data_IF_778792207160
#
_entry.id   IF_778792207160
#
_cell.length_a   1.000
_cell.length_b   1.000
_cell.length_c   1.000
_cell.angle_alpha   90.00
_cell.angle_beta   90.00
_cell.angle_gamma   90.00
#
_symmetry.space_group_name_H-M   'P 1'
#
loop_
_entity.id
_entity.type
_entity.pdbx_description
1 polymer ?
#
# COMPACT_ATOMS: atom_id res chain seq x y z
N UNK A 1 3.41 11.66 -3.26
CA UNK A 1 3.56 10.31 -3.98
C UNK A 1 2.26 9.76 -3.64
N UNK A 2 1.85 8.84 -4.34
CA UNK A 2 0.70 8.02 -3.58
C UNK A 2 0.62 7.23 -2.24
N UNK A 3 -0.41 7.48 -1.40
CA UNK A 3 0.03 7.18 -0.01
C UNK A 3 0.28 5.99 0.20
N UNK A 4 -0.44 4.61 -0.71
CA UNK A 4 -0.29 3.24 -1.10
C UNK A 4 1.01 3.32 -1.33
N UNK A 5 1.82 3.82 -2.71
CA UNK A 5 2.69 3.75 -2.53
C UNK A 5 3.71 3.98 -1.70
N UNK A 6 3.90 5.04 -0.49
CA UNK A 6 4.43 5.36 0.26
C UNK A 6 4.37 4.15 1.22
N UNK A 7 3.40 3.32 1.89
CA UNK A 7 3.19 2.50 2.76
C UNK A 7 3.88 1.15 2.01
N UNK A 8 4.24 0.39 0.54
CA UNK A 8 4.66 -0.02 0.43
C UNK A 8 6.70 0.40 0.37
N UNK A 9 6.77 1.19 0.19
CA UNK A 9 8.45 1.58 0.26
C UNK A 9 8.68 1.30 1.94
N UNK A 10 7.56 1.82 2.95
CA UNK A 10 8.03 1.62 4.35
C UNK A 10 8.37 0.42 4.75
N UNK A 11 7.14 -0.39 3.93
CA UNK A 11 6.90 -1.94 4.22
C UNK A 11 8.61 -2.98 4.06
N UNK A 12 9.27 -1.97 2.83
CA UNK A 12 10.33 -2.64 2.37
C UNK A 12 10.27 -3.23 0.69
N UNK A 13 9.17 -2.76 -0.02
CA UNK A 13 9.02 -3.01 -1.34
C UNK A 13 9.81 -1.83 -2.31
N UNK A 14 10.55 -2.12 -3.42
CA UNK A 14 11.04 -1.81 -4.22
C UNK A 14 9.84 -0.62 -5.17
N UNK A 15 9.20 0.24 -5.55
CA UNK A 15 8.68 0.89 -6.16
C UNK A 15 9.10 1.86 -7.24
N UNK A 16 8.64 0.99 -8.59
CA UNK A 16 9.24 1.72 -9.86
C UNK A 16 7.55 2.09 -10.83
N UNK A 17 8.41 3.53 -11.41
CA UNK A 17 7.33 3.96 -12.18
C UNK A 17 7.22 3.00 -13.47
N UNK A 18 6.94 2.19 -13.88
CA UNK A 18 6.44 1.66 -15.55
C UNK A 18 6.67 2.52 -16.30
N UNK A 19 5.29 3.86 -15.97
CA UNK A 19 4.87 4.77 -17.20
C UNK A 19 3.75 5.20 -16.97
N UNK A 20 3.17 6.39 -17.75
CA UNK A 20 2.58 7.22 -17.65
C UNK A 20 1.24 7.32 -19.40
N UNK A 21 -0.07 6.69 -18.96
CA UNK A 21 -0.59 6.98 -20.19
C UNK A 21 -1.85 7.75 -20.12
N UNK A 22 -1.73 8.56 -20.63
CA UNK A 22 -2.98 9.70 -20.23
C UNK A 22 -2.51 10.56 -18.99
N UNK A 23 -3.51 10.64 -18.08
CA UNK A 23 -3.71 10.86 -16.81
C UNK A 23 -2.81 9.60 -15.77
N UNK A 24 -3.36 8.64 -16.19
CA UNK A 24 -2.98 7.45 -15.01
C UNK A 24 -1.59 7.26 -15.23
N UNK A 25 -1.04 6.60 -14.17
CA UNK A 25 0.63 6.57 -13.60
C UNK A 25 0.17 5.02 -13.01
N UNK A 26 1.12 3.83 -13.87
CA UNK A 26 1.22 2.78 -13.79
C UNK A 26 2.79 2.53 -13.08
N UNK A 27 2.55 1.69 -11.59
CA UNK A 27 3.89 1.75 -10.80
C UNK A 27 3.57 0.39 -10.50
N UNK A 28 4.84 -0.50 -10.54
CA UNK A 28 4.75 -2.18 -10.13
C UNK A 28 6.06 -1.74 -8.92
N UNK A 29 5.31 -2.56 -7.92
CA UNK A 29 5.78 -2.81 -6.69
C UNK A 29 6.84 -4.14 -6.31
N UNK A 30 7.42 -4.17 -5.71
CA UNK A 30 8.47 -6.01 -5.98
C UNK A 30 9.04 -6.19 -4.82
N UNK A 31 9.36 -7.12 -4.07
CA UNK A 31 10.39 -6.92 -2.84
C UNK A 31 9.83 -8.52 -1.98
N UNK A 32 10.20 -9.04 -1.13
CA UNK A 32 9.84 -10.07 -0.35
C UNK A 32 8.95 -10.51 0.39
N UNK A 33 8.76 -11.30 0.47
CA UNK A 33 7.11 -11.82 1.73
C UNK A 33 6.93 -11.14 2.01
N UNK A 34 7.97 -11.05 3.46
CA UNK A 34 8.14 -10.58 4.31
C UNK A 34 7.43 -8.76 3.91
N UNK A 35 8.04 -8.37 3.75
CA UNK A 35 7.46 -7.10 2.54
C UNK A 35 5.93 -7.29 3.17
N UNK A 36 5.87 -7.96 2.26
CA UNK A 36 4.27 -8.24 1.93
C UNK A 36 3.37 -8.79 3.15
N UNK A 37 3.93 -9.24 3.96
CA UNK A 37 2.92 -9.90 5.10
C UNK A 37 3.17 -8.55 6.17
N UNK A 38 4.21 -7.84 6.45
CA UNK A 38 3.95 -6.29 6.84
C UNK A 38 2.98 -5.31 6.17
N UNK A 39 3.15 -5.32 4.89
CA UNK A 39 1.77 -4.73 4.12
C UNK A 39 0.72 -4.93 4.39
N UNK A 40 0.76 -5.70 4.21
CA UNK A 40 -1.22 -6.69 4.34
C UNK A 40 -1.70 -6.52 5.95
N UNK A 41 -0.41 -6.76 6.79
CA UNK A 41 -0.91 -6.35 8.60
C UNK A 41 -0.92 -4.79 8.77
N UNK A 42 -0.84 -3.86 8.32
CA UNK A 42 -1.09 -2.75 8.46
C UNK A 42 -2.11 -2.27 7.63
N UNK A 43 -2.55 -2.73 6.44
CA UNK A 43 -3.90 -2.60 5.92
C UNK A 43 -4.87 -2.91 6.47
N UNK A 44 -4.54 -4.33 6.95
CA UNK A 44 -5.77 -4.63 8.10
C UNK A 44 -5.80 -3.71 9.27
N UNK A 45 -5.19 -3.77 9.86
CA UNK A 45 -5.33 -3.03 10.91
C UNK A 45 -5.85 -1.27 10.59
N UNK A 46 -5.70 -0.54 9.45
CA UNK A 46 -6.07 0.57 9.02
C UNK A 46 -7.71 -0.10 8.81
N UNK A 47 -7.98 -0.81 8.39
CA UNK A 47 -9.47 -1.47 7.96
C UNK A 47 -10.70 -1.50 9.23
N UNK A 48 -9.19 -1.60 9.83
CA UNK A 48 -9.68 -2.03 11.24
C UNK A 48 -10.03 -0.38 12.24
N UNK A 49 -9.28 0.09 12.17
CA UNK A 49 -9.35 1.64 12.57
C UNK A 49 -10.46 2.67 11.87
N UNK A 50 -10.85 2.48 10.80
CA UNK A 50 -11.80 2.63 9.76
C UNK A 50 -13.49 2.57 9.90
N UNK A 51 -13.60 1.43 10.98
CA UNK A 51 -14.55 1.33 11.09
C UNK A 51 -14.66 1.68 12.91
N UNK A 52 -15.38 2.77 12.95
CA UNK A 52 -15.97 2.96 14.60
C UNK A 52 -17.18 2.26 14.64
N UNK A 53 -16.98 1.32 15.51
CA UNK A 53 -18.93 0.63 16.08
C UNK A 53 -19.61 1.29 15.29
N UNK A 54 -20.66 0.93 14.87
CA UNK A 54 -21.87 2.03 14.68
C UNK A 54 -22.88 1.24 15.55
N UNK A 55 -22.46 0.79 16.90
CA UNK A 55 -23.07 0.03 18.10
C UNK A 55 -23.23 0.89 19.38
N UNK A 56 -24.36 2.35 19.13
CA UNK A 56 -25.11 2.11 20.13
C UNK A 56 -26.23 3.53 19.24
#
# INVERSE_FOLDING_TARGET
MDKLLELAQDCGFSVVLEGRIGTQEYNSVSGPLQALEKFAEIIREAALQEHPRKDE
#
